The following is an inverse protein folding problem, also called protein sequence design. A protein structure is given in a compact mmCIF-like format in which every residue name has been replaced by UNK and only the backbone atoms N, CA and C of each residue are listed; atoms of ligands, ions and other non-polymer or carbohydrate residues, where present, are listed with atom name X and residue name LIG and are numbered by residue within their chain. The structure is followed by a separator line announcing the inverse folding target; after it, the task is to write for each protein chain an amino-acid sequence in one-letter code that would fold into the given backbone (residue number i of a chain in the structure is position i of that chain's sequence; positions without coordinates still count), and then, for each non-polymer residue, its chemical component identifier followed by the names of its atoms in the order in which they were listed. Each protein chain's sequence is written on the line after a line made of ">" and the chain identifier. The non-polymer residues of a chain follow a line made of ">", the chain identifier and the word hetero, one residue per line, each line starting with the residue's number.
data_IF_984511432652
#
_entry.id   IF_984511432652
#
_cell.length_a   1.000
_cell.length_b   1.000
_cell.length_c   1.000
_cell.angle_alpha   90.00
_cell.angle_beta   90.00
_cell.angle_gamma   90.00
#
_symmetry.space_group_name_H-M   'P 1'
#
loop_
_entity.id
_entity.type
_entity.pdbx_description
1 polymer ?
#
# COMPACT_ATOMS: atom_id res chain seq x y z
N UNK A 1 -2.94 -7.74 -17.83
CA UNK A 1 -2.81 -7.64 -16.32
C UNK A 1 -1.56 -7.42 -15.56
N UNK A 2 -1.24 -5.89 -14.82
CA UNK A 2 0.34 -5.60 -14.99
C UNK A 2 0.14 -6.26 -13.61
N UNK A 3 -0.35 -6.99 -12.50
CA UNK A 3 -0.74 -7.67 -11.49
C UNK A 3 -1.20 -7.42 -10.80
N UNK A 4 -1.26 -7.64 -9.32
CA UNK A 4 -2.56 -7.08 -8.25
C UNK A 4 -1.85 -6.51 -6.90
N UNK A 5 -2.48 -5.22 -6.85
CA UNK A 5 -2.13 -4.45 -5.87
C UNK A 5 -3.54 -4.19 -4.41
N UNK A 6 -2.55 -4.13 -3.36
CA UNK A 6 -3.55 -4.52 -2.91
C UNK A 6 -3.41 -2.77 -1.73
N UNK A 7 -4.48 -2.18 -1.62
CA UNK A 7 -4.85 -0.80 -1.81
C UNK A 7 -5.14 -0.36 0.34
N UNK A 8 -4.41 0.12 0.65
CA UNK A 8 -4.90 -0.01 2.21
C UNK A 8 -5.30 1.94 2.47
N UNK A 9 -6.53 2.54 2.63
CA UNK A 9 -6.44 3.86 2.67
C UNK A 9 -7.91 3.63 4.08
N UNK A 10 -7.74 5.20 4.86
CA UNK A 10 -8.76 5.08 5.81
C UNK A 10 -9.89 6.14 5.58
N UNK A 11 -10.07 6.01 4.81
CA UNK A 11 -11.59 6.62 4.13
C UNK A 11 -12.09 6.17 2.82
N UNK A 12 -13.06 5.67 2.99
CA UNK A 12 -13.85 4.45 1.50
C UNK A 12 -13.82 5.33 0.38
N UNK A 13 -14.31 6.32 0.24
CA UNK A 13 -14.60 7.22 -0.89
C UNK A 13 -13.45 7.71 -1.89
N UNK A 14 -12.45 8.05 -0.59
CA UNK A 14 -10.73 8.05 -1.23
C UNK A 14 -10.23 6.99 -2.14
N UNK A 15 -10.23 5.98 -0.98
CA UNK A 15 -9.94 4.30 -1.13
C UNK A 15 -10.46 3.94 -2.86
N UNK A 16 -11.53 4.24 -3.19
CA UNK A 16 -12.47 3.39 -3.96
C UNK A 16 -11.91 4.80 -5.32
N UNK A 17 -11.72 5.70 -5.34
CA UNK A 17 -11.11 6.79 -6.86
C UNK A 17 -9.82 6.22 -6.78
N UNK A 18 -8.58 6.19 -5.78
CA UNK A 18 -7.64 5.59 -6.24
C UNK A 18 -7.34 4.32 -6.16
N UNK A 19 -8.36 3.30 -5.93
CA UNK A 19 -8.19 2.21 -6.41
C UNK A 19 -8.53 1.95 -8.51
N UNK A 20 -9.61 2.98 -8.51
CA UNK A 20 -10.30 3.25 -9.93
C UNK A 20 -9.28 4.01 -10.74
N UNK A 21 -8.23 4.58 -9.98
CA UNK A 21 -7.04 5.30 -10.57
C UNK A 21 -5.64 3.95 -11.18
N UNK A 22 -5.82 3.18 -10.19
CA UNK A 22 -4.92 2.12 -10.04
C UNK A 22 -5.12 1.08 -11.17
N UNK A 23 -6.93 0.62 -11.07
CA UNK A 23 -7.56 -0.31 -12.57
C UNK A 23 -6.88 0.45 -13.53
N UNK A 24 -7.17 1.85 -13.60
CA UNK A 24 -7.37 2.31 -15.13
C UNK A 24 -5.37 2.25 -15.50
N UNK A 25 -4.97 2.02 -15.04
CA UNK A 25 -3.30 1.86 -15.21
C UNK A 25 -3.33 -0.14 -15.27
N UNK A 26 -3.99 -1.02 -15.00
CA UNK A 26 -4.29 -2.14 -15.68
C UNK A 26 -3.77 -3.37 -14.79
N UNK A 27 -3.85 -2.56 -13.20
CA UNK A 27 -3.67 -3.69 -12.24
C UNK A 27 -5.18 -4.09 -11.56
N UNK A 28 -5.06 -5.60 -11.56
CA UNK A 28 -6.00 -5.60 -10.48
C UNK A 28 -6.18 -5.30 -8.69
N UNK A 29 -7.04 -4.69 -8.30
CA UNK A 29 -7.09 -3.80 -7.72
C UNK A 29 -8.03 -4.45 -6.06
N UNK A 30 -7.84 -4.94 -4.83
CA UNK A 30 -8.32 -5.11 -3.86
C UNK A 30 -7.99 -3.68 -2.80
N UNK A 31 -8.59 -3.58 -1.95
CA UNK A 31 -8.46 -2.24 -1.02
C UNK A 31 -9.26 -2.88 0.14
N UNK A 32 -8.60 -2.08 1.26
CA UNK A 32 -9.18 -1.90 2.38
C UNK A 32 -9.47 -0.28 3.04
N UNK A 33 -10.41 -0.07 3.83
CA UNK A 33 -10.72 1.38 4.36
C UNK A 33 -10.50 1.79 5.58
N UNK A 34 -10.94 0.79 6.32
CA UNK A 34 -11.58 1.08 7.39
C UNK A 34 -10.69 -0.20 8.70
N UNK A 35 -10.11 -0.88 8.37
CA UNK A 35 -9.54 -1.83 9.12
C UNK A 35 -8.64 -2.60 8.98
N UNK A 36 -6.92 -2.45 9.86
CA UNK A 36 -5.88 -2.62 9.31
C UNK A 36 -5.58 -4.28 9.74
N UNK A 37 -6.32 -4.59 10.42
CA UNK A 37 -6.43 -6.00 10.58
C UNK A 37 -7.24 -6.84 9.83
N UNK A 38 -8.31 -6.31 9.35
CA UNK A 38 -8.75 -7.15 7.86
C UNK A 38 -7.91 -7.17 6.81
N UNK A 39 -7.42 -5.77 6.22
CA UNK A 39 -6.20 -5.81 5.43
C UNK A 39 -4.98 -6.54 5.66
N UNK A 40 -4.61 -6.98 6.91
CA UNK A 40 -3.62 -7.76 7.17
C UNK A 40 -4.14 -9.36 6.72
N UNK A 41 -5.11 -9.83 7.03
CA UNK A 41 -5.67 -10.84 6.87
C UNK A 41 -6.04 -11.27 5.35
N UNK A 42 -6.45 -10.49 4.76
CA UNK A 42 -6.60 -10.48 2.90
C UNK A 42 -5.89 -10.43 2.37
N UNK A 43 -4.91 -9.74 2.68
CA UNK A 43 -3.80 -9.87 2.37
C UNK A 43 -2.61 -11.29 2.54
N UNK A 44 -2.24 -11.63 3.74
CA UNK A 44 -1.86 -12.92 3.81
C UNK A 44 -2.89 -13.85 3.04
N UNK A 45 -4.18 -13.74 2.94
CA UNK A 45 -4.59 -14.94 2.68
C UNK A 45 -5.02 -14.78 0.91
N UNK A 46 -4.50 -13.77 0.19
CA UNK A 46 -4.36 -13.25 -0.80
C UNK A 46 -3.23 -12.34 -1.22
N UNK A 47 -2.07 -12.64 -1.42
CA UNK A 47 -0.91 -12.00 -1.49
C UNK A 47 -0.83 -11.18 -2.77
N UNK A 48 -0.39 -9.85 -3.00
CA UNK A 48 -0.49 -8.76 -3.97
C UNK A 48 0.56 -8.79 -4.29
N UNK A 49 1.32 -8.33 -5.36
CA UNK A 49 2.38 -7.99 -5.78
C UNK A 49 2.74 -6.45 -5.11
N UNK A 50 1.95 -6.11 -4.62
CA UNK A 50 2.36 -4.59 -4.23
C UNK A 50 1.53 -3.96 -3.13
N UNK A 51 2.07 -4.05 -2.08
CA UNK A 51 0.87 -3.13 -1.27
C UNK A 51 1.37 -1.45 -1.12
N UNK A 52 0.27 -0.71 -1.49
CA UNK A 52 0.07 0.65 -1.45
C UNK A 52 -0.90 1.16 0.04
N UNK A 53 0.12 2.44 0.14
CA UNK A 53 -0.67 3.10 1.89
C UNK A 53 -0.51 4.50 1.68
N UNK A 54 -1.95 5.19 1.50
CA UNK A 54 -1.49 6.63 1.70
C UNK A 54 -1.58 7.03 3.29
N UNK A 55 -0.44 8.17 3.17
CA UNK A 55 -0.39 8.75 4.90
C UNK A 55 -1.45 10.20 5.10
N UNK A 56 -2.25 10.37 4.07
CA UNK A 56 -3.03 11.44 4.34
C UNK A 56 -4.12 11.46 5.16
N UNK A 57 -4.02 10.23 5.45
CA UNK A 57 -5.27 9.78 6.16
C UNK A 57 -4.49 8.92 7.48
N UNK A 58 -5.21 9.40 8.90
CA UNK A 58 -4.58 8.07 9.80
C UNK A 58 -3.28 7.31 9.63
N UNK A 59 -2.13 8.12 9.67
CA UNK A 59 -0.66 7.42 8.98
C UNK A 59 0.08 6.74 10.43
N UNK A 60 -0.67 7.00 11.43
CA UNK A 60 -0.47 5.75 12.33
C UNK A 60 -0.58 4.36 12.22
N UNK A 61 -1.95 4.64 11.82
CA UNK A 61 -2.88 3.09 11.16
C UNK A 61 -2.34 2.25 10.36
N UNK A 62 -1.67 3.48 8.89
CA UNK A 62 -1.00 2.85 8.00
C UNK A 62 0.58 2.18 8.47
N UNK A 63 0.91 2.77 9.17
CA UNK A 63 3.02 2.40 10.06
C UNK A 63 2.38 0.86 10.89
N UNK A 64 1.16 1.34 11.87
CA UNK A 64 0.96 -0.15 12.56
C UNK A 64 0.44 -1.57 11.39
N UNK A 65 -0.47 -1.31 10.65
CA UNK A 65 -0.79 -1.71 9.57
C UNK A 65 0.76 -2.47 8.64
N UNK A 66 1.91 -1.84 8.25
CA UNK A 66 2.71 -2.38 7.48
C UNK A 66 3.93 -2.94 8.63
N UNK A 67 4.15 -1.94 9.59
CA UNK A 67 4.96 -2.96 10.98
C UNK A 67 4.22 -4.39 11.26
N UNK A 68 2.97 -4.77 11.58
CA UNK A 68 2.08 -5.97 11.13
C UNK A 68 2.92 -6.98 9.84
N UNK A 69 2.48 -6.26 8.71
CA UNK A 69 3.29 -7.07 7.46
C UNK A 69 4.53 -7.46 7.65
N UNK A 70 5.29 -6.48 8.27
CA UNK A 70 6.72 -6.98 8.21
C UNK A 70 6.86 -8.22 8.94
N UNK A 71 5.74 -8.11 10.20
CA UNK A 71 6.35 -8.93 11.54
C UNK A 71 5.87 -10.81 11.05
N UNK A 72 5.16 -10.94 10.03
CA UNK A 72 4.62 -12.05 9.45
C UNK A 72 5.39 -12.62 8.66
N UNK A 73 6.04 -13.32 8.69
CA UNK A 73 6.84 -14.47 7.54
C UNK A 73 5.93 -14.62 6.40
N UNK A 74 4.91 -14.97 6.04
CA UNK A 74 3.86 -15.15 5.20
C UNK A 74 3.82 -13.60 4.09
N UNK A 75 4.43 -12.44 4.61
CA UNK A 75 3.90 -11.11 3.95
C UNK A 75 5.10 -10.66 3.97
N UNK A 76 5.92 -10.31 4.91
CA UNK A 76 7.12 -9.73 5.23
C UNK A 76 8.15 -9.05 3.85
N UNK A 77 8.16 -10.49 2.77
CA UNK A 77 8.41 -10.12 1.62
C UNK A 77 8.05 -9.24 0.74
N UNK A 78 6.64 -9.11 1.00
CA UNK A 78 5.88 -8.13 -0.50
C UNK A 78 6.63 -6.55 -0.45
N UNK A 79 7.05 -6.19 -1.67
CA UNK A 79 7.19 -4.53 -1.42
C UNK A 79 5.94 -3.70 -0.16
N UNK A 80 6.21 -2.38 0.04
CA UNK A 80 5.40 -1.52 0.58
C UNK A 80 5.36 -0.25 -0.15
N UNK A 81 4.81 0.37 -0.79
CA UNK A 81 5.02 1.69 -1.38
C UNK A 81 4.09 2.56 -0.20
N UNK A 82 4.56 3.64 0.14
CA UNK A 82 3.73 4.66 1.36
C UNK A 82 3.57 5.49 -0.14
N UNK A 83 2.42 5.97 0.31
CA UNK A 83 2.25 7.55 -0.65
C UNK A 83 1.64 8.57 -0.12
N UNK A 84 2.15 9.91 -0.55
CA UNK A 84 1.90 10.96 0.36
C UNK A 84 2.66 11.34 1.76
N UNK A 85 1.82 11.98 2.42
CA UNK A 85 2.41 12.26 3.99
C UNK A 85 2.97 13.47 4.15
N UNK A 86 2.93 13.85 5.60
CA UNK A 86 3.84 15.24 5.97
C UNK A 86 5.23 14.74 6.03
N UNK A 87 6.17 15.67 6.09
CA UNK A 87 7.49 15.29 6.41
C UNK A 87 8.01 14.41 7.66
N UNK A 88 6.69 15.08 9.02
CA UNK A 88 7.09 14.26 9.74
C UNK A 88 6.63 12.79 9.90
N UNK A 89 5.53 12.04 9.21
CA UNK A 89 4.51 11.13 8.99
C UNK A 89 5.77 10.72 8.18
N UNK A 90 6.54 11.10 6.94
CA UNK A 90 7.00 9.95 5.94
C UNK A 90 8.19 9.34 7.30
N UNK A 91 8.86 10.66 8.03
CA UNK A 91 10.08 10.12 8.91
C UNK A 91 9.74 9.33 9.77
N UNK A 92 8.27 9.13 10.35
CA UNK A 92 8.37 8.79 11.89
C UNK A 92 7.79 7.15 10.80
N UNK A 93 7.83 6.95 9.12
CA UNK A 93 7.20 5.51 9.21
C UNK A 93 8.51 5.67 8.28
N UNK A 94 9.24 5.92 7.86
CA UNK A 94 10.76 5.24 7.47
C UNK A 94 11.51 4.66 8.24
N UNK A 95 11.42 5.60 9.91
CA UNK A 95 12.19 4.97 10.77
C UNK A 95 11.42 3.53 11.17
N UNK A 96 10.34 3.24 10.93
CA UNK A 96 9.81 1.38 11.35
C UNK A 96 10.01 0.97 10.41
N UNK A 97 9.70 1.65 8.96
CA UNK A 97 9.83 0.19 7.95
C UNK A 97 10.77 0.67 6.92
N UNK A 98 11.90 0.84 7.30
CA UNK A 98 13.41 1.13 5.74
C UNK A 98 13.31 0.89 5.15
N UNK A 99 12.76 -0.57 4.47
CA UNK A 99 12.82 -0.78 3.37
C UNK A 99 11.83 -0.81 2.24
N UNK A 100 10.18 0.04 3.31
CA UNK A 100 9.55 0.75 2.23
C UNK A 100 9.71 1.72 1.22
N UNK A 101 9.14 1.90 -0.11
CA UNK A 101 9.32 2.94 -0.39
C UNK A 101 8.29 4.10 -0.67
N UNK A 102 8.35 5.29 -0.68
CA UNK A 102 7.94 6.45 -0.58
C UNK A 102 8.08 7.70 -1.59
N UNK A 103 6.89 8.07 -1.92
CA UNK A 103 6.29 8.59 -3.30
C UNK A 103 5.07 9.02 -3.17
N UNK A 104 4.98 10.03 -4.14
CA UNK A 104 3.72 10.71 -4.38
C UNK A 104 3.15 10.37 -5.11
N UNK A 105 1.53 10.60 -5.02
CA UNK A 105 0.51 10.38 -6.10
C UNK A 105 0.81 10.48 -7.86
N UNK A 106 1.54 11.59 -7.83
CA UNK A 106 2.18 11.94 -8.95
C UNK A 106 3.32 10.79 -9.92
N UNK A 107 4.15 9.99 -8.85
CA UNK A 107 5.49 9.34 -9.24
C UNK A 107 4.90 7.76 -8.99
N UNK A 108 3.30 7.98 -8.76
CA UNK A 108 2.82 6.38 -8.01
C UNK A 108 3.12 5.54 -9.32
N UNK A 109 2.69 5.67 -10.46
CA UNK A 109 2.32 5.00 -11.62
C UNK A 109 3.29 4.15 -11.86
N UNK A 110 4.63 5.37 -12.06
CA UNK A 110 5.73 4.94 -12.27
C UNK A 110 6.81 4.45 -11.69
N UNK A 111 6.41 4.35 -10.49
CA UNK A 111 6.88 3.47 -9.24
C UNK A 111 6.26 2.09 -9.31
N UNK A 112 4.51 1.79 -9.38
CA UNK A 112 4.47 0.57 -9.43
C UNK A 112 4.87 0.27 -10.77
N UNK A 113 5.10 0.44 -11.94
CA UNK A 113 5.79 -0.56 -13.25
C UNK A 113 6.65 -1.45 -12.78
N UNK A 114 7.28 -0.73 -11.91
CA UNK A 114 8.68 -1.22 -10.95
C UNK A 114 8.14 -3.16 -10.65
N UNK A 115 7.23 -3.26 -10.63
CA UNK A 115 6.32 -4.26 -9.98
C UNK A 115 5.86 -4.69 -10.80
N UNK A 116 5.17 -4.51 -12.08
CA UNK A 116 4.53 -5.46 -12.61
C UNK A 116 4.98 -6.64 -13.08
N UNK A 117 4.51 -7.77 -13.11
CA UNK A 117 4.60 -8.90 -13.67
C UNK A 117 4.47 -8.63 -14.95
N UNK A 118 6.06 -8.89 -16.06
CA UNK A 118 6.65 -9.34 -16.87
C UNK A 118 5.77 -10.50 -17.50
N UNK A 119 5.15 -10.64 -18.64
CA UNK A 119 4.98 -12.11 -19.00
C UNK A 119 6.11 -13.25 -19.33
#
# INVERSE_FOLDING_TARGET
>A
MKGRVFLIHWKAAEADEYASALRSWGWAVDFEAEDGARAGKLIKATPPDVVVIYLTRLPSHGRVTASYLRSSKATRHLPIVFVEGTGEAVEKTSAQVPDAVFTTSAELEKVLAGYARTG
#
